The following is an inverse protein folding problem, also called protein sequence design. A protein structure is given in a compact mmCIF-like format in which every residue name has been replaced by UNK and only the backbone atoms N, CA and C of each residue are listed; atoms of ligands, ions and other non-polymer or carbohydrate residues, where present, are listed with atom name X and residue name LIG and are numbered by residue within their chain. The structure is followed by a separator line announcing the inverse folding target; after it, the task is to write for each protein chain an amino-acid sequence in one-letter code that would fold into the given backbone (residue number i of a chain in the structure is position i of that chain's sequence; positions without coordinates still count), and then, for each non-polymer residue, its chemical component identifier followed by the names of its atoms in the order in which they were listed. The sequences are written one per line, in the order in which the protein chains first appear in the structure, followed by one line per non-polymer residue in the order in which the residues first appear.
data_IF_834151789208
#
_entry.id   IF_834151789208
#
_cell.length_a   1.000
_cell.length_b   1.000
_cell.length_c   1.000
_cell.angle_alpha   90.00
_cell.angle_beta   90.00
_cell.angle_gamma   90.00
#
_symmetry.space_group_name_H-M   'P 1'
#
loop_
_entity.id
_entity.type
_entity.pdbx_description
1 polymer ?
#
# COMPACT_ATOMS: atom_id res chain seq x y z
N UNK A 1 -5.52 5.38 10.22
CA UNK A 1 -5.26 3.85 10.04
C UNK A 1 -5.57 2.68 11.10
N UNK A 2 -6.15 2.05 10.76
CA UNK A 2 -7.20 1.09 12.09
C UNK A 2 -6.19 0.03 12.95
N UNK A 3 -6.85 0.13 13.74
CA UNK A 3 -6.11 -0.33 14.58
C UNK A 3 -7.31 -1.87 15.57
N UNK A 4 -6.39 -2.96 16.32
CA UNK A 4 -7.39 -3.68 16.56
C UNK A 4 -8.28 -2.74 18.67
N UNK A 5 -6.93 -2.19 18.79
CA UNK A 5 -6.95 -1.99 20.55
C UNK A 5 -7.41 -0.28 20.39
N UNK A 6 -7.64 0.43 21.15
CA UNK A 6 -7.51 1.29 22.01
C UNK A 6 -5.88 1.90 22.04
N UNK A 7 -5.41 1.20 22.93
CA UNK A 7 -4.29 1.27 23.75
C UNK A 7 -2.66 1.49 21.71
N UNK A 8 -2.92 0.70 21.02
CA UNK A 8 -2.21 0.41 20.18
C UNK A 8 -2.38 1.59 19.12
N UNK A 9 -3.95 2.23 18.80
CA UNK A 9 -4.40 3.71 18.39
C UNK A 9 -3.36 4.66 18.82
N UNK A 10 -3.86 4.77 20.55
CA UNK A 10 -3.20 6.06 20.88
C UNK A 10 -1.52 5.38 21.21
N UNK A 11 -1.04 4.73 20.92
CA UNK A 11 0.46 4.58 21.03
C UNK A 11 1.42 4.88 19.69
N UNK A 12 0.34 4.93 18.55
CA UNK A 12 0.23 5.32 17.50
C UNK A 12 0.80 7.05 16.97
N UNK A 13 -0.48 7.25 17.80
CA UNK A 13 -0.40 8.67 17.85
C UNK A 13 0.68 9.23 18.61
N UNK A 14 0.97 8.63 19.73
CA UNK A 14 2.35 8.86 20.60
C UNK A 14 3.63 9.02 20.04
N UNK A 15 3.39 8.24 19.04
CA UNK A 15 4.72 7.88 18.45
C UNK A 15 5.08 8.75 16.87
N UNK A 16 3.94 9.22 16.19
CA UNK A 16 4.00 9.93 15.15
C UNK A 16 3.09 11.35 14.77
N UNK A 17 2.06 11.68 15.65
CA UNK A 17 1.33 12.71 15.74
C UNK A 17 1.26 13.59 17.21
N UNK A 18 2.54 13.66 18.29
CA UNK A 18 2.66 14.01 19.82
C UNK A 18 2.83 15.65 19.31
N UNK A 19 3.47 15.82 18.48
CA UNK A 19 3.30 17.22 17.21
C UNK A 19 2.32 17.86 17.29
N UNK A 20 0.83 17.31 17.12
CA UNK A 20 -0.35 17.73 16.92
C UNK A 20 -0.93 18.52 17.90
N UNK A 21 -0.58 17.13 19.22
CA UNK A 21 -1.75 17.43 20.89
C UNK A 21 -0.23 18.29 21.45
N UNK A 22 0.86 18.28 21.26
CA UNK A 22 1.66 18.74 22.47
C UNK A 22 2.47 19.51 22.19
N UNK A 23 2.79 20.66 22.32
CA UNK A 23 4.74 21.26 22.30
C UNK A 23 5.61 20.44 23.35
N UNK A 24 6.43 20.15 23.29
CA UNK A 24 7.90 20.10 24.03
C UNK A 24 8.43 20.67 24.18
N UNK A 25 8.61 21.04 25.87
CA UNK A 25 9.55 22.03 26.05
C UNK A 25 10.37 21.58 27.28
N UNK A 26 11.33 21.43 26.67
CA UNK A 26 12.54 21.29 27.78
C UNK A 26 12.72 22.15 28.63
N UNK A 27 12.37 21.46 30.12
CA UNK A 27 12.20 22.03 31.36
C UNK A 27 13.49 22.28 32.50
N UNK A 28 14.61 22.57 32.94
CA UNK A 28 15.43 22.43 33.92
C UNK A 28 14.64 22.24 35.24
N UNK A 29 14.65 21.38 35.35
CA UNK A 29 14.01 20.81 36.97
C UNK A 29 14.99 20.36 37.98
N UNK A 30 14.38 21.09 39.13
CA UNK A 30 15.75 20.87 40.35
C UNK A 30 16.43 19.79 40.51
N UNK A 31 17.52 20.10 40.52
CA UNK A 31 18.92 18.36 40.50
C UNK A 31 17.91 17.89 41.57
N UNK A 32 18.40 16.55 41.97
CA UNK A 32 17.99 15.80 43.07
C UNK A 32 19.14 16.23 44.16
N UNK A 33 18.32 16.39 45.17
CA UNK A 33 18.86 17.06 46.69
C UNK A 33 19.58 16.25 47.07
N UNK A 34 20.44 15.95 47.29
CA UNK A 34 21.02 14.79 48.22
C UNK A 34 22.95 15.27 48.05
N UNK A 35 23.33 14.58 48.88
CA UNK A 35 24.80 14.35 48.83
C UNK A 35 25.47 13.02 48.88
N UNK A 36 25.66 12.81 46.84
CA UNK A 36 25.84 11.93 46.02
C UNK A 36 26.89 11.51 45.74
N UNK A 37 27.87 10.84 46.52
CA UNK A 37 29.56 10.57 47.00
C UNK A 37 29.54 9.84 45.78
N UNK A 38 28.81 9.18 44.89
CA UNK A 38 29.05 7.75 43.65
C UNK A 38 28.28 7.77 43.41
N UNK A 39 28.22 7.37 42.09
CA UNK A 39 27.76 6.94 40.83
C UNK A 39 27.88 5.64 40.10
N UNK A 40 27.13 4.92 39.83
CA UNK A 40 26.70 3.52 39.40
C UNK A 40 27.03 3.76 37.69
N UNK A 41 28.24 3.42 36.66
CA UNK A 41 28.51 3.45 35.42
C UNK A 41 28.42 1.96 34.98
N UNK A 42 27.79 1.71 33.82
CA UNK A 42 27.92 0.30 32.92
C UNK A 42 29.51 0.37 32.18
N UNK A 43 29.86 -0.82 32.73
CA UNK A 43 30.96 -1.16 32.17
C UNK A 43 30.97 -0.98 30.67
N UNK A 44 30.14 -1.62 29.78
CA UNK A 44 29.36 -2.28 28.78
C UNK A 44 29.10 -0.95 27.43
N UNK A 45 28.29 -0.22 28.12
CA UNK A 45 27.44 1.08 27.24
C UNK A 45 28.20 2.64 27.65
N UNK A 46 28.87 2.68 28.89
CA UNK A 46 29.58 3.64 29.34
C UNK A 46 28.31 4.65 30.12
N UNK A 47 27.23 4.37 30.34
CA UNK A 47 26.24 5.21 30.94
C UNK A 47 26.16 5.67 32.04
N UNK A 48 26.35 6.96 32.92
CA UNK A 48 25.87 7.06 34.33
C UNK A 48 24.44 6.27 34.46
N UNK A 49 23.92 5.76 35.14
CA UNK A 49 23.07 5.03 35.75
C UNK A 49 22.04 5.51 37.00
N UNK A 50 23.42 5.98 37.91
CA UNK A 50 22.85 6.79 38.63
C UNK A 50 23.45 6.28 40.26
N UNK A 51 23.18 7.25 41.45
CA UNK A 51 23.84 6.77 42.65
C UNK A 51 22.92 5.94 43.37
N UNK A 52 24.07 5.13 44.47
CA UNK A 52 23.24 3.65 44.80
C UNK A 52 21.72 4.57 46.02
N UNK A 53 22.18 5.56 46.26
CA UNK A 53 21.36 6.42 47.34
C UNK A 53 20.16 7.34 46.81
N UNK A 54 20.12 6.85 45.33
CA UNK A 54 19.31 7.67 44.80
C UNK A 54 17.95 6.52 44.65
N UNK A 55 16.65 7.12 45.01
CA UNK A 55 15.36 6.03 45.17
C UNK A 55 14.97 5.61 43.76
N UNK A 56 15.15 6.32 42.52
CA UNK A 56 14.81 5.83 41.58
C UNK A 56 16.18 4.95 40.48
N UNK A 57 17.50 4.50 41.76
CA UNK A 57 18.51 3.93 41.48
C UNK A 57 17.77 2.50 40.54
N UNK A 58 17.46 1.69 41.62
CA UNK A 58 16.71 -0.20 40.97
C UNK A 58 16.06 0.16 39.90
N UNK A 59 14.81 1.34 39.39
CA UNK A 59 14.37 1.22 38.05
C UNK A 59 15.65 1.61 36.92
N UNK A 60 16.41 2.84 37.54
CA UNK A 60 17.12 2.75 36.18
C UNK A 60 18.31 1.92 35.66
N UNK A 61 18.35 1.33 37.11
CA UNK A 61 19.71 -0.43 36.43
C UNK A 61 18.86 -1.46 35.81
N UNK A 62 17.20 -1.48 35.92
CA UNK A 62 16.27 -2.72 35.05
C UNK A 62 15.84 -1.91 34.14
N UNK A 63 15.56 -0.79 34.31
CA UNK A 63 15.37 -0.20 32.47
C UNK A 63 17.04 -0.36 31.82
N UNK A 64 18.00 0.22 32.33
CA UNK A 64 18.70 0.17 31.28
C UNK A 64 19.34 -1.80 31.10
N UNK A 65 19.16 -2.36 32.06
CA UNK A 65 19.11 -4.03 31.48
C UNK A 65 18.77 -4.26 30.31
N UNK A 66 17.56 -4.09 30.64
CA UNK A 66 16.18 -4.57 29.58
C UNK A 66 16.66 -3.91 28.46
N UNK A 67 17.19 -3.03 27.87
CA UNK A 67 17.38 -2.38 26.71
C UNK A 67 18.60 -2.67 26.36
N UNK A 68 19.96 -2.69 27.04
CA UNK A 68 21.10 -2.64 26.57
C UNK A 68 21.79 -4.19 26.74
N UNK A 69 21.31 -5.03 27.65
CA UNK A 69 21.79 -6.12 28.10
C UNK A 69 21.27 -7.19 28.31
N UNK A 70 20.10 -7.47 27.35
CA UNK A 70 18.97 -8.44 27.47
C UNK A 70 19.72 -9.97 28.14
N UNK A 71 20.54 -10.53 27.49
CA UNK A 71 21.37 -11.57 27.49
C UNK A 71 22.03 -12.48 29.01
N UNK A 72 22.36 -10.94 29.44
CA UNK A 72 22.85 -11.40 31.07
C UNK A 72 22.20 -11.41 31.49
N UNK A 73 21.99 -12.02 33.13
CA UNK A 73 21.30 -11.91 34.43
C UNK A 73 21.41 -10.69 34.97
N UNK A 74 20.80 -9.92 35.45
CA UNK A 74 20.63 -8.66 36.43
C UNK A 74 21.40 -8.90 37.23
N UNK A 75 21.64 -10.20 38.36
CA UNK A 75 22.75 -10.10 39.24
C UNK A 75 24.05 -9.88 38.52
N UNK A 76 24.16 -10.57 37.87
CA UNK A 76 25.32 -10.46 36.84
C UNK A 76 25.97 -8.98 36.38
N UNK A 77 24.99 -8.59 35.84
CA UNK A 77 25.26 -6.77 35.18
C UNK A 77 25.15 -6.37 36.56
N UNK A 78 24.48 -6.38 37.73
CA UNK A 78 24.34 -5.41 38.37
C UNK A 78 26.11 -6.04 39.72
N UNK A 79 26.70 -7.19 39.63
CA UNK A 79 28.03 -6.92 40.20
C UNK A 79 29.03 -6.43 39.27
N UNK A 80 28.86 -6.42 37.87
CA UNK A 80 29.50 -5.10 36.67
C UNK A 80 29.77 -3.84 36.83
N UNK A 81 29.03 -3.30 37.85
CA UNK A 81 28.35 -2.16 37.34
C UNK A 81 29.83 -1.26 38.38
N UNK A 82 30.70 -0.39 37.25
CA UNK A 82 31.56 0.71 38.06
C UNK A 82 30.68 1.74 38.63
N UNK A 83 31.73 1.84 39.96
CA UNK A 83 31.25 2.91 40.83
C UNK A 83 32.40 4.11 41.16
N UNK A 84 31.91 4.99 40.28
CA UNK A 84 32.64 6.19 40.39
C UNK A 84 32.47 7.34 41.11
N UNK A 85 33.37 7.44 42.25
CA UNK A 85 33.72 8.40 42.57
C UNK A 85 34.12 10.19 42.18
N UNK A 86 34.35 10.46 41.16
CA UNK A 86 34.84 11.30 40.28
C UNK A 86 33.65 12.32 40.17
N UNK A 87 34.05 13.58 41.05
CA UNK A 87 32.87 14.85 41.17
C UNK A 87 32.52 14.94 39.43
N UNK A 88 33.38 14.81 38.79
CA UNK A 88 32.68 15.47 37.20
C UNK A 88 31.55 14.24 36.64
N UNK A 89 31.69 12.96 37.22
CA UNK A 89 31.05 11.91 36.88
C UNK A 89 29.37 12.09 37.70
N UNK A 90 29.48 12.54 38.84
CA UNK A 90 28.35 13.32 39.64
C UNK A 90 27.75 13.94 39.04
N UNK A 91 28.78 15.50 38.49
CA UNK A 91 28.24 16.40 38.53
C UNK A 91 27.18 16.34 36.60
N UNK A 92 27.87 15.53 35.96
CA UNK A 92 27.32 15.34 34.88
C UNK A 92 25.61 14.61 34.74
N UNK A 93 25.81 13.55 35.57
CA UNK A 93 24.19 13.07 36.06
C UNK A 93 23.37 13.78 36.51
N UNK A 94 24.26 14.60 37.11
CA UNK A 94 22.88 15.51 38.39
C UNK A 94 22.41 16.70 36.96
N UNK A 95 23.23 16.47 36.27
CA UNK A 95 22.76 17.82 34.89
C UNK A 95 22.47 17.12 34.11
N UNK A 96 22.15 15.87 33.78
CA UNK A 96 21.58 14.92 32.96
C UNK A 96 20.22 14.66 33.59
N UNK A 97 20.28 15.04 35.10
CA UNK A 97 18.67 14.67 35.32
C UNK A 97 17.70 15.76 35.49
N UNK A 98 18.98 17.00 35.42
CA UNK A 98 18.30 18.59 35.61
C UNK A 98 17.54 18.99 34.49
N UNK A 99 17.34 17.93 33.09
CA UNK A 99 16.74 18.01 31.98
C UNK A 99 15.54 17.27 31.79
N UNK A 100 14.18 17.68 32.02
CA UNK A 100 13.15 16.73 31.62
C UNK A 100 12.49 17.78 30.40
N UNK A 101 11.76 16.47 29.64
CA UNK A 101 11.06 17.09 28.64
C UNK A 101 9.02 17.26 29.58
N UNK A 102 8.63 18.28 28.98
CA UNK A 102 7.07 18.81 29.47
C UNK A 102 6.70 18.86 28.20
N UNK A 103 5.80 18.19 28.16
CA UNK A 103 4.55 17.81 27.11
C UNK A 103 3.23 19.02 27.60
N UNK A 104 3.14 20.05 26.58
CA UNK A 104 1.89 21.50 26.87
C UNK A 104 1.26 21.30 25.73
N UNK A 105 -0.48 21.11 25.97
CA UNK A 105 -0.78 20.56 24.92
C UNK A 105 -1.48 21.64 24.64
N UNK A 106 -1.21 21.29 23.32
CA UNK A 106 -1.57 23.13 22.01
C UNK A 106 -3.11 23.42 22.55
N UNK A 107 -4.20 22.90 22.90
CA UNK A 107 -5.65 23.54 22.88
C UNK A 107 -5.99 23.20 24.02
N UNK A 108 -5.67 23.89 25.18
CA UNK A 108 -5.77 23.58 26.48
C UNK A 108 -7.34 23.80 26.74
N UNK A 109 -8.23 23.18 27.03
CA UNK A 109 -9.48 23.69 28.22
C UNK A 109 -9.68 23.80 29.36
N UNK A 110 -10.38 24.90 29.99
CA UNK A 110 -10.54 24.58 31.10
C UNK A 110 -11.09 23.59 32.30
N UNK A 111 -10.01 23.25 33.29
CA UNK A 111 -9.69 21.96 33.94
C UNK A 111 -8.41 20.83 33.38
N UNK A 112 -7.99 21.23 32.52
CA UNK A 112 -6.81 20.06 31.92
C UNK A 112 -5.70 20.71 32.46
N UNK A 113 -4.58 19.90 32.74
CA UNK A 113 -3.32 20.09 33.02
C UNK A 113 -2.49 20.83 32.10
N UNK A 114 -1.57 22.30 32.93
CA UNK A 114 -1.22 22.69 31.76
C UNK A 114 0.27 22.69 31.25
N UNK A 115 0.89 21.52 32.10
CA UNK A 115 1.89 20.89 31.68
C UNK A 115 2.19 19.59 32.66
N UNK A 116 2.61 18.52 31.45
CA UNK A 116 2.46 17.19 31.67
C UNK A 116 4.28 16.44 31.61
N UNK A 117 4.47 15.78 32.70
CA UNK A 117 5.75 15.83 32.80
C UNK A 117 6.44 14.61 32.58
N UNK A 118 5.13 13.63 32.02
CA UNK A 118 6.02 12.41 31.39
C UNK A 118 5.14 12.10 30.10
N UNK A 119 5.92 11.33 29.58
CA UNK A 119 5.09 10.78 28.15
C UNK A 119 4.07 9.72 28.77
N UNK A 120 3.68 8.98 30.06
CA UNK A 120 3.20 8.45 30.14
C UNK A 120 1.74 9.05 30.74
N UNK A 121 2.07 10.51 31.20
CA UNK A 121 1.06 11.27 31.76
C UNK A 121 0.03 11.78 30.32
N UNK A 122 0.55 12.43 29.41
CA UNK A 122 0.28 12.71 28.11
C UNK A 122 -0.20 11.74 27.08
N UNK A 123 -0.20 10.23 27.39
CA UNK A 123 -1.06 9.07 27.28
C UNK A 123 -2.31 9.17 27.81
N UNK A 124 -1.55 9.52 29.20
CA UNK A 124 -2.89 9.42 29.95
C UNK A 124 -3.99 10.97 29.70
N UNK A 125 -3.43 11.72 29.63
CA UNK A 125 -4.41 13.03 29.10
C UNK A 125 -5.34 12.84 27.61
N UNK A 126 -4.22 11.98 26.75
CA UNK A 126 -5.06 11.68 25.43
C UNK A 126 -6.16 10.99 25.72
N UNK A 127 -6.03 10.02 26.53
CA UNK A 127 -6.95 8.78 26.85
C UNK A 127 -8.14 9.38 27.95
N UNK A 128 -7.80 10.94 28.75
CA UNK A 128 -8.87 11.15 29.70
C UNK A 128 -9.74 12.29 28.38
N UNK A 129 -8.96 13.39 27.83
CA UNK A 129 -9.50 14.54 27.66
C UNK A 129 -9.66 14.56 26.41
N UNK A 130 -9.23 13.34 25.18
CA UNK A 130 -9.38 13.52 23.88
C UNK A 130 -8.79 12.61 23.23
N UNK A 131 -9.84 11.90 23.94
CA UNK A 131 -10.12 10.22 23.28
C UNK A 131 -11.15 10.17 22.21
N UNK A 132 -12.07 11.18 21.83
CA UNK A 132 -12.90 11.18 20.70
C UNK A 132 -12.13 11.98 19.49
N UNK A 133 -10.97 12.51 19.75
CA UNK A 133 -10.17 12.57 18.73
C UNK A 133 -9.25 12.13 18.05
N UNK A 134 -8.56 11.14 19.01
CA UNK A 134 -7.61 10.22 18.68
C UNK A 134 -7.97 9.11 18.43
N UNK A 135 -8.86 8.54 18.97
CA UNK A 135 -9.30 6.72 18.71
C UNK A 135 -11.22 7.20 18.15
N UNK A 136 -11.49 6.55 17.09
CA UNK A 136 -13.15 6.35 16.48
C UNK A 136 -13.03 4.84 16.08
N UNK A 137 -14.21 4.17 17.12
CA UNK A 137 -14.51 2.96 16.77
C UNK A 137 -15.80 3.31 15.32
N UNK A 138 -15.53 1.80 14.19
CA UNK A 138 -16.46 1.89 13.58
C UNK A 138 -16.62 0.30 13.08
N UNK A 139 -17.66 -0.26 12.83
CA UNK A 139 -17.84 -1.94 12.66
C UNK A 139 -17.62 -1.75 11.13
N UNK A 140 -16.67 -0.86 10.29
CA UNK A 140 -16.32 -1.06 9.15
C UNK A 140 -15.22 0.52 8.67
N UNK A 141 -14.00 0.17 8.71
CA UNK A 141 -12.44 1.06 8.04
C UNK A 141 -12.34 0.96 6.93
N UNK A 142 -12.46 1.86 5.81
CA UNK A 142 -11.53 1.97 4.35
C UNK A 142 -10.27 3.02 4.87
N UNK A 143 -8.72 2.23 4.33
CA UNK A 143 -8.34 3.27 4.47
C UNK A 143 -7.34 2.84 3.19
N UNK A 144 -6.41 3.87 3.04
CA UNK A 144 -5.01 4.03 1.66
C UNK A 144 -4.58 2.35 1.50
N UNK A 145 -4.32 1.31 0.96
CA UNK A 145 -3.60 0.18 0.30
C UNK A 145 -1.93 0.70 0.95
N UNK A 146 -1.80 1.77 0.60
CA UNK A 146 -0.22 2.21 0.72
C UNK A 146 -0.41 2.25 2.44
N UNK A 147 -1.00 2.67 3.34
CA UNK A 147 0.00 2.48 4.62
C UNK A 147 -0.02 0.56 5.25
N UNK A 148 -0.29 -0.02 4.64
CA UNK A 148 -0.12 -1.32 4.50
C UNK A 148 1.24 -1.77 5.16
N UNK A 149 2.33 -1.30 4.90
CA UNK A 149 3.59 -1.39 4.63
C UNK A 149 4.14 -0.94 6.67
N UNK A 150 3.47 0.30 6.66
CA UNK A 150 3.97 1.57 8.04
C UNK A 150 2.64 0.92 9.13
N UNK A 151 1.77 -0.34 8.85
CA UNK A 151 0.97 -1.01 9.98
C UNK A 151 1.90 -1.64 10.51
N UNK A 152 1.28 -1.82 12.24
CA UNK A 152 2.26 -2.52 12.95
C UNK A 152 2.01 -4.04 12.42
N UNK A 153 2.79 -5.24 12.71
CA UNK A 153 2.56 -6.37 12.60
C UNK A 153 1.24 -6.99 13.56
N UNK A 154 0.41 -7.67 12.60
CA UNK A 154 -0.62 -8.47 13.49
C UNK A 154 -2.23 -8.74 12.87
N UNK A 155 -2.81 -8.96 13.30
CA UNK A 155 -3.90 -10.05 12.86
C UNK A 155 -4.44 -8.86 11.38
N UNK A 156 -4.72 -7.71 11.43
CA UNK A 156 -5.40 -6.82 10.22
C UNK A 156 -4.51 -6.68 9.81
N UNK A 157 -2.99 -6.55 9.72
CA UNK A 157 -1.91 -6.79 8.44
C UNK A 157 -2.35 -8.03 7.79
N UNK A 158 -2.10 -8.98 8.73
CA UNK A 158 -1.93 -10.10 8.26
C UNK A 158 -3.34 -10.73 7.23
N UNK A 159 -4.54 -10.37 7.65
CA UNK A 159 -5.54 -10.19 6.90
C UNK A 159 -5.34 -10.00 5.64
N UNK A 160 -5.24 -8.40 5.35
CA UNK A 160 -5.03 -8.18 4.09
C UNK A 160 -3.84 -8.46 3.47
N UNK A 161 -2.90 -9.02 4.11
CA UNK A 161 -1.72 -8.96 3.04
C UNK A 161 -1.81 -10.56 2.20
N UNK A 162 -2.83 -11.85 3.29
CA UNK A 162 -3.72 -13.11 2.96
C UNK A 162 -4.43 -12.80 1.70
N UNK A 163 -5.42 -11.69 1.79
CA UNK A 163 -6.06 -11.65 0.57
C UNK A 163 -5.20 -11.25 -0.83
N UNK A 164 -4.20 -10.17 -0.49
CA UNK A 164 -3.50 -9.57 -1.46
C UNK A 164 -2.83 -10.70 -1.92
N UNK A 165 -2.29 -11.97 -1.09
CA UNK A 165 -1.46 -13.04 -1.53
C UNK A 165 -2.55 -13.95 -2.58
N UNK A 166 -3.76 -14.25 -2.16
CA UNK A 166 -4.78 -14.90 -2.79
C UNK A 166 -5.19 -14.45 -4.08
N UNK A 167 -5.46 -12.74 -4.12
CA UNK A 167 -5.59 -12.11 -5.11
C UNK A 167 -4.26 -12.04 -6.32
N UNK A 168 -3.32 -12.54 -5.73
CA UNK A 168 -1.81 -12.56 -6.81
C UNK A 168 -2.06 -13.61 -7.43
N UNK A 169 -2.35 -15.05 -6.42
CA UNK A 169 -2.76 -16.21 -7.10
C UNK A 169 -3.67 -16.54 -8.31
N UNK A 170 -4.56 -15.87 -7.63
CA UNK A 170 -5.68 -15.89 -8.59
C UNK A 170 -6.87 -14.39 -8.37
N UNK A 171 -6.57 -13.97 -9.17
CA UNK A 171 -6.94 -12.20 -9.62
C UNK A 171 -8.02 -12.46 -10.03
N UNK A 172 -8.97 -13.08 -9.35
CA UNK A 172 -11.02 -13.36 -9.93
C UNK A 172 -11.45 -11.86 -9.57
N UNK A 173 -11.58 -11.63 -7.95
CA UNK A 173 -12.12 -10.23 -7.84
C UNK A 173 -11.58 -8.84 -8.07
N UNK A 174 -10.67 -9.21 -8.05
CA UNK A 174 -9.38 -8.18 -8.78
C UNK A 174 -10.17 -7.29 -10.18
N UNK A 175 -10.00 -8.86 -10.54
CA UNK A 175 -10.34 -8.82 -12.34
C UNK A 175 -12.40 -8.80 -12.54
N UNK A 176 -13.27 -8.51 -11.57
CA UNK A 176 -13.99 -8.66 -11.72
C UNK A 176 -14.56 -7.08 -11.71
N UNK A 177 -13.64 -6.38 -9.94
CA UNK A 177 -13.31 -5.40 -9.56
C UNK A 177 -13.19 -4.10 -10.82
N UNK A 178 -12.23 -4.60 -10.96
CA UNK A 178 -11.66 -3.87 -12.80
C UNK A 178 -13.07 -3.71 -14.06
N UNK A 179 -13.83 -4.81 -14.41
CA UNK A 179 -14.59 -4.64 -15.22
C UNK A 179 -15.65 -3.92 -15.35
N UNK A 180 -16.12 -3.27 -14.23
CA UNK A 180 -17.31 -2.37 -13.95
C UNK A 180 -16.68 -1.24 -14.02
N UNK A 181 -15.39 -0.88 -13.65
CA UNK A 181 -14.58 0.44 -13.86
C UNK A 181 -14.59 0.76 -15.66
N UNK A 182 -13.70 -0.51 -16.35
CA UNK A 182 -13.42 -0.40 -17.52
C UNK A 182 -14.50 0.43 -18.65
N UNK A 183 -16.12 -0.40 -18.44
CA UNK A 183 -17.16 -0.27 -18.84
C UNK A 183 -17.44 1.54 -18.99
N UNK A 184 -17.13 2.12 -17.83
CA UNK A 184 -17.21 3.63 -17.20
C UNK A 184 -16.55 3.87 -18.06
N UNK A 185 -15.52 3.67 -18.64
CA UNK A 185 -14.15 4.37 -18.91
C UNK A 185 -14.33 4.15 -20.41
N UNK A 186 -15.69 3.78 -20.65
CA UNK A 186 -15.71 2.96 -22.34
C UNK A 186 -15.30 1.60 -23.05
N UNK A 187 -14.47 1.35 -21.95
CA UNK A 187 -13.78 -0.10 -23.08
C UNK A 187 -14.89 -1.08 -23.12
N UNK A 188 -14.29 -2.37 -23.76
CA UNK A 188 -15.33 -2.87 -24.07
C UNK A 188 -14.67 -4.30 -23.66
N UNK A 189 -15.39 -5.13 -22.82
CA UNK A 189 -14.97 -6.40 -22.93
C UNK A 189 -15.59 -7.86 -23.45
N UNK A 190 -14.95 -8.67 -23.77
CA UNK A 190 -15.33 -9.59 -24.80
C UNK A 190 -14.65 -11.07 -24.11
N UNK A 191 -15.37 -12.18 -24.08
CA UNK A 191 -14.58 -13.51 -24.53
C UNK A 191 -14.79 -14.63 -25.55
N UNK A 192 -13.44 -14.61 -25.58
CA UNK A 192 -13.09 -15.75 -26.68
C UNK A 192 -13.41 -17.45 -26.50
N UNK A 193 -14.97 -17.63 -26.84
CA UNK A 193 -15.71 -18.63 -26.49
C UNK A 193 -16.10 -18.68 -24.91
N UNK A 194 -17.03 -19.85 -24.90
CA UNK A 194 -17.19 -19.91 -23.19
C UNK A 194 -16.51 -20.20 -22.43
N UNK A 195 -15.09 -20.73 -22.85
CA UNK A 195 -14.17 -20.83 -21.57
C UNK A 195 -12.86 -19.98 -21.62
N UNK A 196 -13.09 -19.35 -22.67
CA UNK A 196 -11.68 -18.02 -22.95
C UNK A 196 -11.42 -17.29 -22.20
N UNK A 197 -10.27 -16.47 -22.24
CA UNK A 197 -9.50 -15.31 -21.31
C UNK A 197 -10.82 -14.24 -21.96
N UNK A 198 -10.72 -13.39 -20.97
CA UNK A 198 -11.87 -11.99 -21.22
C UNK A 198 -10.62 -10.87 -21.94
N UNK A 199 -11.03 -10.46 -22.95
CA UNK A 199 -9.99 -9.39 -23.26
C UNK A 199 -10.97 -8.57 -23.22
N UNK A 200 -10.11 -7.13 -23.27
CA UNK A 200 -10.44 -5.81 -23.11
C UNK A 200 -10.32 -5.32 -24.06
N UNK A 201 -11.02 -4.31 -25.09
CA UNK A 201 -10.62 -3.50 -26.07
C UNK A 201 -11.43 -1.77 -25.86
N UNK A 202 -10.58 -0.72 -26.31
CA UNK A 202 -11.18 0.29 -26.51
C UNK A 202 -11.93 0.90 -27.65
N UNK A 203 -12.37 -0.39 -28.89
CA UNK A 203 -13.43 -0.15 -29.71
C UNK A 203 -14.09 -1.53 -29.52
N UNK A 204 -15.43 -0.96 -30.40
CA UNK A 204 -16.55 -1.45 -30.22
C UNK A 204 -16.30 -3.20 -30.82
N UNK A 205 -16.07 -3.90 -31.02
CA UNK A 205 -16.44 -5.36 -31.25
C UNK A 205 -17.14 -4.78 -32.55
N UNK A 206 -17.18 -5.33 -34.20
CA UNK A 206 -18.78 -5.04 -34.85
C UNK A 206 -18.04 -6.27 -35.66
N UNK A 207 -19.41 -7.24 -35.21
CA UNK A 207 -19.11 -8.62 -36.22
C UNK A 207 -19.26 -8.47 -37.65
N UNK A 208 -18.85 -9.35 -38.91
CA UNK A 208 -19.71 -8.69 -39.99
C UNK A 208 -20.40 -9.28 -40.53
N UNK A 209 -21.63 -8.49 -41.33
CA UNK A 209 -23.17 -8.92 -41.82
C UNK A 209 -22.47 -9.75 -43.31
N UNK A 210 -23.09 -10.53 -43.95
CA UNK A 210 -23.00 -11.35 -45.38
C UNK A 210 -23.23 -10.52 -46.61
N UNK A 211 -23.94 -9.49 -45.83
CA UNK A 211 -25.03 -8.82 -46.92
C UNK A 211 -23.81 -7.57 -47.02
N UNK A 212 -22.45 -7.10 -45.89
CA UNK A 212 -21.58 -5.75 -45.96
C UNK A 212 -20.66 -5.78 -47.28
N UNK A 213 -20.42 -5.09 -48.06
CA UNK A 213 -19.45 -5.00 -48.92
C UNK A 213 -18.54 -4.44 -48.66
N UNK A 214 -16.91 -4.77 -48.27
CA UNK A 214 -15.49 -3.95 -48.25
C UNK A 214 -15.53 -3.81 -49.38
N UNK A 215 -13.95 -3.01 -49.46
CA UNK A 215 -13.49 -2.48 -50.60
C UNK A 215 -11.98 -3.68 -51.02
N UNK A 216 -11.66 -3.56 -52.22
CA UNK A 216 -11.34 -5.30 -52.80
C UNK A 216 -10.02 -5.09 -51.71
N UNK A 217 -9.14 -4.32 -51.39
CA UNK A 217 -7.72 -4.19 -50.44
C UNK A 217 -8.25 -4.73 -49.15
N UNK A 218 -9.65 -4.43 -48.52
CA UNK A 218 -10.30 -5.02 -47.05
C UNK A 218 -10.48 -5.93 -47.01
N UNK A 219 -10.95 -6.31 -48.64
CA UNK A 219 -12.01 -7.95 -48.20
C UNK A 219 -10.43 -8.67 -48.22
N UNK A 220 -9.52 -7.94 -48.81
CA UNK A 220 -8.02 -8.94 -48.97
C UNK A 220 -7.52 -9.30 -47.48
N UNK A 221 -7.54 -8.19 -46.37
CA UNK A 221 -7.33 -8.13 -45.64
C UNK A 221 -8.30 -9.27 -44.32
N UNK A 222 -9.40 -9.66 -44.60
CA UNK A 222 -10.25 -9.88 -44.03
C UNK A 222 -10.01 -11.70 -44.50
N UNK A 223 -9.92 -11.49 -45.78
CA UNK A 223 -9.71 -13.29 -46.24
C UNK A 223 -8.46 -13.53 -45.57
N UNK A 224 -7.18 -13.09 -45.59
CA UNK A 224 -6.18 -13.59 -44.90
C UNK A 224 -6.29 -13.87 -43.63
N UNK A 225 -6.79 -12.79 -42.77
CA UNK A 225 -6.72 -12.88 -41.21
C UNK A 225 -8.23 -14.64 -41.04
N UNK A 226 -9.34 -14.64 -41.89
CA UNK A 226 -9.80 -15.56 -41.91
C UNK A 226 -9.54 -17.26 -42.14
N UNK A 227 -7.97 -17.15 -42.85
CA UNK A 227 -7.64 -17.93 -43.17
C UNK A 227 -6.83 -18.26 -42.25
N UNK A 228 -5.95 -17.65 -41.64
CA UNK A 228 -4.84 -18.03 -40.70
C UNK A 228 -5.04 -16.58 -39.76
N UNK A 229 -5.54 -16.85 -38.21
CA UNK A 229 -6.04 -16.27 -37.61
C UNK A 229 -4.33 -16.19 -36.94
N UNK A 230 -4.11 -14.72 -36.16
CA UNK A 230 -3.15 -14.63 -35.01
C UNK A 230 -1.97 -14.16 -35.27
N UNK A 231 -1.97 -13.59 -37.12
CA UNK A 231 -0.37 -12.79 -37.73
C UNK A 231 -0.62 -11.90 -37.20
N UNK A 232 0.73 -11.58 -37.13
CA UNK A 232 1.22 -10.36 -36.76
C UNK A 232 0.85 -8.72 -38.32
N UNK A 233 1.03 -7.74 -37.57
CA UNK A 233 0.27 -6.67 -38.21
C UNK A 233 1.83 -6.33 -39.57
N UNK A 234 2.65 -7.20 -39.49
CA UNK A 234 4.20 -6.81 -40.65
C UNK A 234 3.85 -7.41 -41.38
N UNK A 235 3.62 -8.95 -41.28
CA UNK A 235 3.30 -10.04 -41.57
C UNK A 235 2.21 -10.30 -42.68
N UNK A 236 1.07 -9.46 -42.19
CA UNK A 236 -0.01 -9.02 -43.28
C UNK A 236 0.00 -7.92 -43.99
N UNK A 237 0.64 -7.55 -43.56
CA UNK A 237 1.34 -5.84 -44.94
C UNK A 237 2.01 -6.13 -45.58
N UNK A 238 3.06 -7.13 -45.27
CA UNK A 238 4.27 -7.38 -46.50
C UNK A 238 3.58 -8.96 -47.21
N UNK A 239 2.81 -9.47 -47.05
CA UNK A 239 2.26 -10.61 -47.58
C UNK A 239 1.34 -9.84 -48.47
N UNK A 240 0.13 -8.91 -48.21
CA UNK A 240 -0.72 -8.66 -49.51
C UNK A 240 -0.52 -7.15 -50.37
N UNK A 241 0.75 -6.66 -49.47
CA UNK A 241 1.74 -5.52 -50.68
C UNK A 241 2.60 -5.95 -51.52
N UNK A 242 3.22 -7.28 -50.91
CA UNK A 242 4.27 -7.87 -51.46
C UNK A 242 5.72 -7.36 -50.86
N UNK A 243 6.46 -8.23 -50.74
CA UNK A 243 7.79 -7.65 -49.70
C UNK A 243 8.49 -6.80 -50.68
N UNK A 244 8.54 -6.98 -52.28
CA UNK A 244 9.17 -5.87 -53.17
C UNK A 244 8.45 -4.71 -53.41
N UNK A 245 7.34 -4.47 -52.70
CA UNK A 245 6.37 -3.24 -52.82
C UNK A 245 6.88 -1.77 -52.44
N UNK A 246 6.48 -1.21 -53.37
CA UNK A 246 6.77 0.56 -52.83
C UNK A 246 6.25 0.55 -51.51
N UNK A 247 6.52 1.76 -50.57
CA UNK A 247 6.01 2.05 -49.49
C UNK A 247 4.89 2.73 -49.46
N UNK A 248 4.59 3.53 -50.35
CA UNK A 248 3.23 3.60 -51.02
C UNK A 248 2.50 2.62 -50.56
N UNK A 249 2.52 1.74 -51.08
CA UNK A 249 1.52 0.64 -51.20
C UNK A 249 1.13 -0.19 -50.28
N UNK A 250 2.27 -0.24 -49.32
CA UNK A 250 2.89 -0.57 -47.62
C UNK A 250 1.65 -0.22 -46.90
N UNK A 251 1.80 1.50 -47.31
CA UNK A 251 0.91 2.39 -46.32
C UNK A 251 -0.46 2.59 -46.73
N UNK A 252 -1.13 1.88 -48.03
CA UNK A 252 -2.42 1.93 -48.19
C UNK A 252 -2.96 0.69 -47.17
N UNK A 253 -2.37 -0.62 -47.48
CA UNK A 253 -2.43 -1.52 -47.13
C UNK A 253 -2.65 -1.51 -45.42
N UNK A 254 -1.65 -0.95 -44.82
CA UNK A 254 -1.61 -0.27 -43.74
C UNK A 254 -2.33 0.60 -42.82
N UNK A 255 -3.19 1.68 -44.08
CA UNK A 255 -4.11 2.65 -43.61
C UNK A 255 -5.29 1.97 -43.64
N UNK A 256 -5.95 1.03 -44.37
CA UNK A 256 -6.76 -0.02 -44.53
C UNK A 256 -6.96 -0.58 -43.10
N UNK A 257 -6.09 -1.60 -42.96
CA UNK A 257 -5.88 -2.37 -41.85
C UNK A 257 -6.35 -1.34 -40.95
N UNK A 258 -5.37 -0.17 -40.44
CA UNK A 258 -5.93 0.49 -39.27
C UNK A 258 -7.66 0.94 -39.32
N UNK A 259 -8.08 1.53 -40.33
CA UNK A 259 -9.65 1.32 -40.30
C UNK A 259 -10.31 0.58 -39.71
N UNK A 260 -10.03 -0.57 -40.40
CA UNK A 260 -10.26 -2.22 -39.62
C UNK A 260 -10.59 -2.17 -38.52
N UNK A 261 -9.20 -2.01 -37.44
CA UNK A 261 -9.18 -1.83 -36.45
C UNK A 261 -10.28 -1.06 -35.74
N UNK A 262 -9.82 0.05 -36.34
CA UNK A 262 -10.81 1.33 -35.66
C UNK A 262 -12.32 1.37 -35.73
N UNK A 263 -12.65 1.01 -36.94
CA UNK A 263 -14.39 0.32 -37.07
C UNK A 263 -14.83 -1.00 -36.33
N UNK A 264 -13.75 -1.67 -35.71
CA UNK A 264 -14.01 -2.48 -34.54
C UNK A 264 -13.69 -4.22 -35.74
N UNK A 265 -13.82 -4.24 -37.00
CA UNK A 265 -13.94 -5.91 -38.05
C UNK A 265 -12.67 -6.32 -37.88
N UNK A 266 -11.34 -5.63 -37.41
CA UNK A 266 -10.38 -6.27 -36.93
C UNK A 266 -10.24 -6.34 -34.97
N UNK A 267 -9.67 -7.37 -34.52
CA UNK A 267 -8.98 -7.08 -33.21
C UNK A 267 -7.50 -7.48 -33.26
N UNK A 268 -6.89 -5.85 -32.56
CA UNK A 268 -5.43 -6.10 -32.39
C UNK A 268 -5.37 -6.65 -30.52
N UNK A 269 -4.91 -7.46 -30.45
CA UNK A 269 -4.00 -7.49 -29.18
C UNK A 269 -3.02 -6.72 -28.74
N UNK A 270 -2.48 -6.99 -27.69
CA UNK A 270 -1.34 -6.09 -26.78
C UNK A 270 -0.06 -6.67 -27.74
N UNK A 271 0.02 -8.01 -27.74
CA UNK A 271 1.37 -8.39 -28.41
C UNK A 271 0.74 -8.90 -30.11
N UNK A 272 0.41 -7.91 -30.75
CA UNK A 272 -0.12 -7.59 -32.21
C UNK A 272 0.30 -8.33 -32.62
N UNK A 273 -0.68 -9.38 -32.57
CA UNK A 273 -1.70 -10.32 -33.09
C UNK A 273 -3.42 -9.81 -33.68
N UNK A 274 -3.06 -10.22 -34.19
CA UNK A 274 -5.03 -9.62 -35.34
C UNK A 274 -5.65 -10.48 -35.77
N UNK A 275 -7.04 -10.74 -35.49
CA UNK A 275 -8.46 -11.31 -35.72
C UNK A 275 -8.89 -10.60 -36.29
N UNK A 276 -9.49 -10.88 -37.65
CA UNK A 276 -11.26 -10.95 -38.04
C UNK A 276 -11.95 -10.74 -37.57
N UNK A 277 -13.46 -10.34 -36.89
CA UNK A 277 -14.28 -10.34 -36.74
C UNK A 277 -14.67 -11.74 -37.70
N UNK A 278 -15.76 -12.60 -36.29
CA UNK A 278 -16.57 -14.02 -37.65
C UNK A 278 -17.50 -13.00 -38.15
N UNK A 279 -18.26 -13.74 -39.31
CA UNK A 279 -19.16 -13.28 -40.24
C UNK A 279 -20.56 -13.65 -39.63
N UNK A 280 -21.81 -12.73 -39.22
CA UNK A 280 -22.77 -13.37 -38.39
C UNK A 280 -23.48 -14.34 -39.74
N UNK A 281 -23.27 -15.63 -40.31
CA UNK A 281 -24.05 -15.92 -41.07
C UNK A 281 -25.28 -17.21 -40.32
N UNK A 282 -25.90 -16.97 -39.09
CA UNK A 282 -26.38 -17.61 -39.02
C UNK A 282 -27.01 -16.63 -37.04
N UNK A 283 -28.66 -17.16 -37.24
CA UNK A 283 -28.88 -17.06 -35.81
C UNK A 283 -28.37 -17.32 -34.71
N UNK A 284 -27.82 -18.63 -34.47
CA UNK A 284 -27.18 -19.19 -33.57
C UNK A 284 -25.79 -18.83 -33.25
N UNK A 285 -25.26 -18.14 -34.30
CA UNK A 285 -23.75 -17.48 -33.95
C UNK A 285 -23.74 -16.23 -33.97
N UNK A 286 -24.87 -15.64 -34.07
CA UNK A 286 -25.58 -14.14 -33.51
C UNK A 286 -25.72 -14.26 -31.98
N UNK A 287 -26.28 -15.53 -31.44
CA UNK A 287 -26.80 -15.92 -30.11
C UNK A 287 -25.58 -15.98 -29.21
N UNK A 288 -24.43 -16.78 -30.14
CA UNK A 288 -23.33 -17.08 -29.41
C UNK A 288 -22.61 -15.95 -29.43
N UNK A 289 -22.04 -15.38 -30.42
CA UNK A 289 -21.55 -14.07 -29.92
C UNK A 289 -22.03 -12.59 -29.24
N UNK A 290 -23.52 -12.40 -29.29
CA UNK A 290 -23.71 -11.87 -28.23
C UNK A 290 -23.73 -12.33 -27.17
N UNK A 291 -23.75 -13.45 -26.40
CA UNK A 291 -23.61 -14.30 -25.35
C UNK A 291 -21.62 -14.30 -24.83
N UNK A 292 -20.88 -13.92 -25.92
CA UNK A 292 -19.87 -13.56 -25.34
C UNK A 292 -18.93 -12.05 -25.37
N UNK A 293 -20.34 -11.53 -25.60
CA UNK A 293 -19.96 -9.98 -25.74
C UNK A 293 -20.81 -9.16 -24.33
N UNK A 294 -21.90 -10.27 -23.74
CA UNK A 294 -22.61 -10.00 -22.75
C UNK A 294 -21.92 -10.88 -21.40
N UNK A 295 -21.03 -11.84 -21.75
CA UNK A 295 -20.68 -12.77 -20.55
C UNK A 295 -20.03 -12.19 -19.32
N UNK A 296 -20.76 -10.98 -18.89
CA UNK A 296 -20.63 -10.35 -17.73
C UNK A 296 -21.70 -9.59 -17.17
N UNK A 297 -22.97 -10.30 -17.23
CA UNK A 297 -24.34 -10.32 -17.02
C UNK A 297 -24.66 -11.27 -16.08
N UNK A 298 -24.40 -12.10 -16.12
CA UNK A 298 -24.80 -13.21 -14.43
C UNK A 298 -23.62 -12.62 -13.36
N UNK A 299 -24.80 -12.60 -12.52
CA UNK A 299 -24.48 -12.88 -10.96
C UNK A 299 -24.76 -11.10 -10.15
N UNK A 300 -26.13 -10.74 -10.08
CA UNK A 300 -26.40 -10.01 -9.07
C UNK A 300 -26.70 -10.41 -7.77
#
# INVERSE_FOLDING_TARGET
MPFLTEGEAIQHVMSRHLDKFFDVVEVEVEAPKGAFQMVARCKQTGVILGSPTYHNYQRALREHHARHCPDSSFDRFKAGLEMVREQEAIDSWLKAMSRRNEYVPKDRQEGEPERLESLDAARGFLQAFRKDQVVKSHPWVRFAGRLLESMPAGPLRDSVRFFLEDQRAFPLDTANGIRGRLRKEGFHLYKKGSKGITYVCGVRRRCRDPKQTFSDSMQKILDALDKEGGQQTKDIVTALAGADASDEAKGRVAADLQFLINEGYVAKLSDSRLFAQPVLSSQAQAKEEAANDEGGEESK
#
